data_IF_466644702163
#
_entry.id   IF_466644702163
#
_cell.length_a   1.000
_cell.length_b   1.000
_cell.length_c   1.000
_cell.angle_alpha   90.00
_cell.angle_beta   90.00
_cell.angle_gamma   90.00
#
_symmetry.space_group_name_H-M   'P 1'
#
loop_
_entity.id
_entity.type
_entity.pdbx_description
1 polymer ?
#
# COMPACT_ATOMS: atom_id res chain seq x y z
N UNK A 1 7.96 -14.30 9.53
CA UNK A 1 8.79 -13.36 9.91
C UNK A 1 8.22 -11.80 10.50
N UNK A 2 8.18 -10.64 8.91
CA UNK A 2 7.47 -9.38 9.56
C UNK A 2 6.51 -9.65 10.34
N UNK A 3 5.51 -10.56 9.91
CA UNK A 3 4.22 -10.28 10.76
C UNK A 3 4.64 -10.32 12.61
N UNK A 4 5.15 -11.17 12.93
CA UNK A 4 5.93 -11.53 14.46
C UNK A 4 7.12 -10.29 14.36
N UNK A 5 7.70 -9.73 13.89
CA UNK A 5 8.61 -8.66 14.09
C UNK A 5 7.63 -7.54 14.42
N UNK A 6 6.23 -7.30 13.36
CA UNK A 6 5.84 -6.08 14.07
C UNK A 6 4.83 -5.70 15.15
N UNK A 7 4.72 -7.08 15.94
CA UNK A 7 4.18 -7.65 16.99
C UNK A 7 4.79 -6.95 17.99
N UNK A 8 5.96 -6.97 18.27
CA UNK A 8 6.21 -6.36 18.92
C UNK A 8 6.28 -4.90 19.41
N UNK A 9 6.34 -3.69 18.39
CA UNK A 9 5.48 -2.95 18.52
C UNK A 9 4.34 -2.83 19.65
N UNK A 10 3.27 -3.58 19.09
CA UNK A 10 2.33 -3.73 20.02
C UNK A 10 2.43 -4.04 21.13
N UNK A 11 3.31 -5.26 21.48
CA UNK A 11 3.49 -5.86 22.94
C UNK A 11 4.43 -4.75 23.80
N UNK A 12 5.07 -3.89 22.90
CA UNK A 12 5.65 -2.62 24.07
C UNK A 12 5.15 -1.66 24.65
N UNK A 13 3.57 -1.15 23.80
CA UNK A 13 3.09 -0.68 24.45
C UNK A 13 2.77 -0.50 25.95
N UNK A 14 2.71 -2.09 26.40
CA UNK A 14 1.85 -2.58 27.04
C UNK A 14 3.33 -2.17 28.57
N UNK A 15 4.25 -2.45 28.54
CA UNK A 15 5.56 -1.90 29.06
C UNK A 15 5.67 -0.54 29.04
N UNK A 16 5.46 0.58 28.14
CA UNK A 16 5.53 1.69 28.09
C UNK A 16 4.44 2.36 29.08
N UNK A 17 3.37 1.97 28.63
CA UNK A 17 1.86 2.60 29.80
C UNK A 17 2.80 2.35 31.57
N UNK A 18 2.86 1.38 31.25
CA UNK A 18 3.10 0.63 32.55
C UNK A 18 4.53 1.59 33.37
N UNK A 19 5.32 2.08 32.54
CA UNK A 19 6.39 2.67 32.91
C UNK A 19 6.15 4.34 33.01
N UNK A 20 4.93 4.96 32.55
CA UNK A 20 4.47 6.24 32.61
C UNK A 20 4.52 7.18 31.04
N UNK A 21 5.66 5.94 30.08
CA UNK A 21 6.18 6.83 29.14
C UNK A 21 5.14 7.17 28.00
N UNK A 22 4.11 7.20 28.07
CA UNK A 22 2.80 7.88 26.88
C UNK A 22 3.21 8.79 26.23
N UNK A 23 3.93 9.40 27.16
CA UNK A 23 4.33 11.44 26.39
C UNK A 23 5.76 11.62 25.94
N UNK A 24 6.27 9.96 26.19
CA UNK A 24 7.74 10.43 25.16
C UNK A 24 7.83 9.43 23.72
N UNK A 25 8.28 9.93 23.17
CA UNK A 25 8.40 9.72 22.00
C UNK A 25 8.46 7.99 20.97
N UNK A 26 9.06 7.27 22.55
CA UNK A 26 9.14 5.68 22.55
C UNK A 26 7.80 5.19 22.17
N UNK A 27 6.76 5.88 22.86
CA UNK A 27 5.38 5.43 22.45
C UNK A 27 4.73 5.83 21.23
N UNK A 28 5.08 7.07 20.75
CA UNK A 28 5.06 6.89 19.33
C UNK A 28 5.93 5.96 18.06
N UNK A 29 6.76 5.79 18.56
CA UNK A 29 8.42 4.85 17.91
C UNK A 29 7.42 3.38 18.00
N UNK A 30 6.82 2.88 18.89
CA UNK A 30 6.08 1.59 19.21
C UNK A 30 5.26 1.42 18.43
N UNK A 31 4.20 2.50 18.04
CA UNK A 31 3.08 2.55 17.21
C UNK A 31 2.99 2.79 16.24
N UNK A 32 4.33 3.35 15.37
CA UNK A 32 5.25 3.26 13.64
C UNK A 32 5.66 1.99 13.61
N UNK A 33 6.72 1.30 14.42
CA UNK A 33 7.19 0.29 14.39
C UNK A 33 6.07 -1.04 13.84
N UNK A 34 4.72 -0.99 14.26
CA UNK A 34 4.13 -1.80 14.40
C UNK A 34 3.53 -1.41 12.51
N UNK A 35 3.01 -0.44 12.49
CA UNK A 35 2.44 0.12 11.56
C UNK A 35 3.36 0.48 10.04
N UNK A 36 4.71 0.36 10.64
CA UNK A 36 5.47 0.01 9.49
C UNK A 36 6.01 -1.09 8.88
N UNK A 37 5.98 -2.21 9.92
CA UNK A 37 6.59 -3.56 9.53
C UNK A 37 5.63 -4.40 9.37
N UNK A 38 3.90 -3.44 9.31
CA UNK A 38 3.25 -4.20 8.61
C UNK A 38 2.75 -4.23 7.46
N UNK A 39 2.70 -2.64 7.26
CA UNK A 39 2.87 -2.31 5.91
C UNK A 39 3.65 -2.79 4.77
N UNK A 40 4.92 -2.40 5.34
CA UNK A 40 6.14 -2.35 4.51
C UNK A 40 6.92 -3.41 4.70
N UNK A 41 6.53 -4.47 5.87
CA UNK A 41 6.66 -6.31 5.83
C UNK A 41 6.14 -6.66 5.08
N UNK A 42 5.13 -7.10 6.66
CA UNK A 42 4.29 -8.71 6.24
C UNK A 42 3.42 -8.56 5.35
N UNK A 43 2.33 -7.32 5.05
CA UNK A 43 1.59 -7.18 3.65
C UNK A 43 2.56 -7.60 2.51
N UNK A 44 3.18 -6.22 2.10
CA UNK A 44 4.07 -6.32 0.96
C UNK A 44 4.74 -7.96 0.86
N UNK A 45 5.11 -8.69 1.63
CA UNK A 45 6.55 -9.49 1.14
C UNK A 45 4.89 -10.32 1.13
N UNK A 46 4.04 -10.68 1.97
CA UNK A 46 3.00 -11.99 1.42
C UNK A 46 2.34 -11.76 -0.19
N UNK A 47 2.18 -10.32 -0.57
CA UNK A 47 1.34 -9.93 -1.44
C UNK A 47 2.46 -10.91 -2.48
N UNK A 48 3.97 -10.22 -2.07
CA UNK A 48 5.19 -10.65 -3.74
C UNK A 48 4.78 -12.47 -3.61
N UNK A 49 5.12 -12.97 -2.21
CA UNK A 49 5.05 -14.51 -2.37
C UNK A 49 3.33 -15.16 -3.10
N UNK A 50 2.87 -14.58 -2.74
CA UNK A 50 1.17 -14.71 -3.31
C UNK A 50 1.36 -14.95 -4.90
N UNK A 51 1.88 -13.81 -5.28
CA UNK A 51 2.16 -13.50 -6.79
C UNK A 51 3.49 -14.56 -7.36
N UNK A 52 4.38 -14.48 -7.07
CA UNK A 52 4.93 -15.42 -7.32
C UNK A 52 4.53 -17.03 -6.93
N UNK A 53 3.81 -17.85 -6.11
CA UNK A 53 3.46 -18.93 -6.14
C UNK A 53 2.14 -19.22 -7.10
N UNK A 54 1.68 -17.86 -7.34
CA UNK A 54 0.24 -18.09 -8.88
C UNK A 54 1.00 -18.34 -9.65
N UNK A 55 2.30 -17.44 -9.95
CA UNK A 55 2.80 -18.09 -11.17
C UNK A 55 3.26 -18.64 -11.93
N UNK A 56 4.31 -19.38 -10.43
CA UNK A 56 4.59 -20.79 -10.66
C UNK A 56 3.81 -21.94 -11.00
N UNK A 57 2.45 -21.73 -9.90
CA UNK A 57 1.35 -22.51 -10.42
C UNK A 57 1.27 -22.63 -11.79
N UNK A 58 0.83 -21.33 -12.53
CA UNK A 58 0.54 -21.39 -13.76
C UNK A 58 1.39 -21.32 -14.87
N UNK A 59 2.56 -21.95 -14.44
CA UNK A 59 3.86 -22.41 -15.58
C UNK A 59 4.23 -20.88 -16.27
N UNK A 60 3.92 -20.26 -15.17
CA UNK A 60 4.69 -18.66 -15.78
C UNK A 60 6.44 -18.56 -15.10
N UNK A 61 7.48 -18.52 -15.70
CA UNK A 61 8.74 -17.95 -15.50
C UNK A 61 8.99 -16.55 -14.41
N UNK A 62 7.73 -16.87 -13.48
CA UNK A 62 8.17 -15.57 -12.57
C UNK A 62 9.26 -15.85 -10.89
N UNK A 63 10.50 -15.91 -11.00
CA UNK A 63 11.59 -15.95 -10.04
C UNK A 63 11.97 -14.33 -9.68
N UNK A 64 11.66 -14.37 -8.47
CA UNK A 64 12.30 -13.08 -7.32
C UNK A 64 13.52 -13.93 -6.79
N UNK A 65 14.39 -13.25 -7.35
CA UNK A 65 16.01 -13.70 -7.14
C UNK A 65 16.35 -13.36 -5.66
N UNK A 66 17.33 -14.13 -5.02
CA UNK A 66 17.56 -13.47 -3.23
C UNK A 66 17.92 -12.28 -3.29
N UNK A 67 19.17 -11.59 -4.35
CA UNK A 67 19.46 -10.35 -4.52
C UNK A 67 18.14 -9.41 -4.24
N UNK A 68 17.04 -9.61 -4.73
CA UNK A 68 15.81 -8.81 -4.83
C UNK A 68 15.24 -8.76 -3.66
N UNK A 69 15.08 -10.18 -3.38
CA UNK A 69 14.96 -9.96 -1.28
C UNK A 69 15.56 -9.48 -0.71
N UNK A 70 16.79 -9.63 -0.68
CA UNK A 70 17.24 -8.83 0.45
C UNK A 70 17.20 -7.26 -0.03
N UNK A 71 17.63 -6.57 -1.34
CA UNK A 71 17.14 -5.25 -0.98
C UNK A 71 15.64 -5.15 -0.50
N UNK A 72 14.52 -5.74 -1.13
CA UNK A 72 13.11 -5.17 -0.40
C UNK A 72 13.55 -5.33 1.49
N UNK A 73 14.03 -6.42 1.88
CA UNK A 73 14.48 -6.53 3.29
C UNK A 73 15.16 -5.38 4.19
N UNK A 74 16.23 -5.33 3.21
CA UNK A 74 17.15 -4.60 4.16
C UNK A 74 16.67 -3.15 3.87
N UNK A 75 15.62 -2.63 2.60
CA UNK A 75 14.92 -1.58 2.72
C UNK A 75 13.76 -1.28 3.68
N UNK A 76 12.68 -2.57 4.12
CA UNK A 76 11.86 -2.49 4.72
C UNK A 76 12.39 -1.74 6.24
N UNK A 77 13.34 -2.82 6.43
CA UNK A 77 14.34 -2.43 8.07
C UNK A 77 14.89 -1.05 7.95
N UNK A 78 15.57 -0.51 7.05
CA UNK A 78 16.10 0.62 7.19
C UNK A 78 15.25 1.78 7.17
N UNK A 79 13.77 1.78 6.04
CA UNK A 79 12.97 2.69 5.87
C UNK A 79 12.34 3.08 7.20
N UNK A 80 12.27 2.03 8.75
CA UNK A 80 11.52 3.15 9.72
C UNK A 80 12.44 4.09 9.93
N UNK A 81 13.22 4.06 9.79
CA UNK A 81 14.26 5.41 10.01
C UNK A 81 13.28 6.44 9.87
N UNK A 82 12.20 6.48 8.92
CA UNK A 82 11.51 7.63 8.28
C UNK A 82 10.62 7.85 9.65
N UNK A 83 9.84 6.80 10.41
CA UNK A 83 9.16 7.27 11.61
C UNK A 83 9.60 7.82 12.49
N UNK A 84 11.13 7.41 12.85
CA UNK A 84 12.15 8.11 13.84
C UNK A 84 12.68 9.55 13.08
N UNK A 85 12.79 9.81 12.14
CA UNK A 85 12.86 11.05 11.82
C UNK A 85 11.87 12.36 12.08
N UNK A 86 10.54 11.96 12.42
CA UNK A 86 9.38 12.77 12.41
C UNK A 86 10.01 13.32 13.84
N UNK A 87 10.24 12.31 14.91
CA UNK A 87 10.76 13.13 16.24
C UNK A 87 12.02 13.43 16.64
N UNK A 88 12.51 12.79 15.58
CA UNK A 88 14.13 12.90 16.01
C UNK A 88 15.42 12.78 14.63
N UNK A 89 14.91 14.53 14.00
CA UNK A 89 15.11 14.73 12.79
C UNK A 89 16.78 14.79 12.80
N UNK A 90 17.37 13.96 12.89
CA UNK A 90 19.61 13.75 12.78
C UNK A 90 19.64 13.43 11.26
N UNK A 91 21.04 14.09 11.19
CA UNK A 91 21.31 13.37 10.05
C UNK A 91 21.47 12.21 9.61
N UNK A 92 21.51 11.21 10.51
CA UNK A 92 21.96 9.65 10.65
C UNK A 92 20.78 9.36 10.48
N UNK A 93 19.58 9.27 10.60
CA UNK A 93 18.27 8.96 10.57
C UNK A 93 17.54 9.28 9.37
N UNK A 94 18.14 10.94 8.62
CA UNK A 94 18.20 10.69 7.34
C UNK A 94 18.64 9.80 6.70
N UNK A 95 20.37 9.92 6.64
CA UNK A 95 20.68 9.22 6.18
C UNK A 95 20.48 7.23 5.87
N UNK A 96 20.08 7.04 6.75
CA UNK A 96 19.23 5.94 6.71
C UNK A 96 18.01 5.14 6.04
N UNK A 97 17.33 6.60 6.05
CA UNK A 97 16.04 6.73 5.08
C UNK A 97 16.25 6.86 3.90
N UNK A 98 17.64 7.89 3.24
CA UNK A 98 18.13 7.86 2.21
C UNK A 98 18.52 6.64 1.19
N UNK A 99 19.46 5.50 2.16
CA UNK A 99 19.75 4.64 1.93
C UNK A 99 18.94 3.78 1.49
N UNK A 100 17.45 3.25 2.68
CA UNK A 100 16.50 2.53 2.69
C UNK A 100 15.63 2.55 1.14
N UNK A 101 15.49 3.79 1.26
CA UNK A 101 14.73 4.65 -0.26
C UNK A 101 15.24 4.01 -1.19
N UNK A 102 16.55 4.33 -1.45
CA UNK A 102 17.63 3.91 -2.52
C UNK A 102 17.17 2.29 -2.78
N UNK A 103 17.65 1.98 -1.76
CA UNK A 103 17.59 0.43 -1.74
C UNK A 103 16.34 -0.17 -2.50
N UNK A 104 15.28 0.49 -2.05
CA UNK A 104 13.74 0.21 -2.24
C UNK A 104 13.43 0.29 -3.63
N UNK A 105 14.06 1.63 -4.04
CA UNK A 105 13.59 1.76 -5.88
C UNK A 105 14.66 1.25 -6.72
N UNK A 106 15.70 0.81 -6.19
CA UNK A 106 16.18 -0.25 -7.05
C UNK A 106 15.11 -1.87 -7.11
N UNK A 107 15.25 -1.89 -6.03
CA UNK A 107 14.57 -3.53 -5.81
C UNK A 107 13.18 -3.63 -6.57
N UNK A 108 12.51 -2.38 -6.29
CA UNK A 108 10.93 -2.12 -7.58
C UNK A 108 11.31 -1.94 -8.92
N UNK A 109 12.38 -1.27 -8.95
CA UNK A 109 12.90 -1.52 -10.57
C UNK A 109 12.92 -2.63 -10.70
N UNK A 110 13.89 -3.57 -10.40
CA UNK A 110 14.27 -5.29 -10.64
C UNK A 110 12.58 -6.06 -10.72
N UNK A 111 11.92 -5.69 -9.52
CA UNK A 111 10.81 -6.18 -9.65
C UNK A 111 9.60 -6.07 -10.59
N UNK A 112 9.76 -5.01 -11.38
CA UNK A 112 9.22 -4.09 -12.42
C UNK A 112 9.47 -5.25 -13.78
N UNK A 113 10.92 -4.83 -13.74
CA UNK A 113 11.61 -5.77 -14.93
C UNK A 113 11.01 -7.11 -15.18
N UNK A 114 11.15 -7.91 -13.74
CA UNK A 114 10.77 -9.61 -14.06
C UNK A 114 9.03 -9.06 -14.61
N UNK A 115 8.49 -8.38 -13.44
CA UNK A 115 6.89 -8.95 -13.99
C UNK A 115 6.58 -8.24 -15.58
N UNK A 116 7.56 -7.17 -15.67
CA UNK A 116 7.26 -6.99 -17.17
C UNK A 116 7.67 -8.04 -18.31
N UNK A 117 8.62 -8.77 -18.36
CA UNK A 117 9.00 -9.88 -18.82
C UNK A 117 8.21 -11.05 -18.75
N UNK A 118 7.13 -11.09 -17.98
CA UNK A 118 6.18 -12.32 -18.11
C UNK A 118 4.92 -11.86 -18.29
N UNK A 119 4.93 -10.64 -18.04
CA UNK A 119 3.93 -9.85 -18.74
C UNK A 119 2.99 -10.27 -19.90
N UNK A 120 2.97 -11.01 -21.30
CA UNK A 120 2.31 -11.60 -21.92
C UNK A 120 1.71 -12.94 -21.07
N UNK A 121 2.49 -14.08 -20.84
CA UNK A 121 1.89 -15.41 -20.36
C UNK A 121 1.36 -14.73 -19.08
N UNK A 122 1.19 -13.77 -18.48
CA UNK A 122 0.60 -13.72 -17.31
C UNK A 122 -1.05 -13.22 -17.99
N UNK A 123 -0.86 -12.79 -18.74
CA UNK A 123 -1.97 -11.49 -19.58
C UNK A 123 -3.04 -13.18 -20.04
N UNK A 124 -2.44 -13.89 -20.13
CA UNK A 124 -3.42 -15.61 -20.72
C UNK A 124 -4.25 -15.91 -19.73
N UNK A 125 -3.54 -15.99 -18.55
CA UNK A 125 -4.05 -16.88 -17.31
C UNK A 125 -5.02 -16.20 -16.40
N UNK A 126 -4.97 -14.68 -16.38
CA UNK A 126 -5.53 -13.65 -16.04
C UNK A 126 -6.93 -13.63 -16.58
N UNK A 127 -8.46 -13.49 -16.13
CA UNK A 127 -9.52 -12.97 -16.59
C UNK A 127 -9.41 -10.95 -16.44
N UNK A 128 -9.59 -10.93 -17.67
CA UNK A 128 -9.51 -9.37 -17.63
C UNK A 128 -10.09 -8.66 -16.48
N UNK A 129 -10.80 -8.40 -15.89
CA UNK A 129 -11.09 -7.74 -14.69
C UNK A 129 -9.74 -8.14 -13.73
N UNK A 130 -9.65 -9.29 -13.49
CA UNK A 130 -8.29 -9.80 -12.77
C UNK A 130 -7.06 -8.95 -12.73
N UNK A 131 -6.81 -8.77 -14.26
CA UNK A 131 -5.70 -8.09 -14.97
C UNK A 131 -5.78 -6.64 -14.93
N UNK A 132 -7.13 -5.79 -14.82
CA UNK A 132 -7.18 -4.83 -14.15
C UNK A 132 -7.15 -4.39 -12.93
N UNK A 133 -7.36 -4.91 -12.05
CA UNK A 133 -7.27 -4.97 -10.58
C UNK A 133 -5.65 -5.17 -10.05
N UNK A 134 -5.08 -5.88 -11.29
CA UNK A 134 -3.50 -6.17 -11.00
C UNK A 134 -3.10 -4.83 -10.77
N UNK A 135 -3.58 -4.57 -12.54
CA UNK A 135 -2.81 -3.35 -13.01
C UNK A 135 -2.53 -1.85 -11.96
N UNK A 136 -4.14 -2.23 -11.41
CA UNK A 136 -4.33 -0.61 -10.71
C UNK A 136 -3.46 -0.71 -9.47
N UNK A 137 -3.31 -1.87 -8.72
CA UNK A 137 -2.59 -2.17 -8.04
C UNK A 137 -0.72 -2.00 -7.77
N UNK A 138 -0.42 -2.33 -9.09
CA UNK A 138 0.75 -2.39 -9.43
C UNK A 138 0.86 -0.57 -9.52
N UNK A 139 -0.27 0.19 -10.16
CA UNK A 139 0.20 1.55 -10.33
C UNK A 139 -0.25 2.37 -9.38
N UNK A 140 -0.41 1.83 -7.82
CA UNK A 140 -0.40 1.81 -6.74
C UNK A 140 1.03 1.77 -5.70
N UNK A 141 1.65 0.87 -6.09
CA UNK A 141 2.44 0.18 -5.54
C UNK A 141 3.70 0.77 -6.21
N UNK A 142 3.82 1.31 -7.10
CA UNK A 142 4.50 2.42 -8.01
C UNK A 142 4.53 3.72 -7.41
N UNK A 143 3.22 4.57 -7.35
CA UNK A 143 2.94 5.72 -6.65
C UNK A 143 3.63 5.52 -5.38
N UNK A 144 3.42 4.48 -4.76
CA UNK A 144 4.03 4.05 -2.95
C UNK A 144 5.15 4.54 -3.22
N UNK A 145 6.15 3.25 -3.88
CA UNK A 145 7.91 3.64 -3.86
C UNK A 145 7.67 5.34 -4.54
N UNK A 146 7.25 5.66 -5.64
CA UNK A 146 7.62 7.08 -5.69
C UNK A 146 7.37 7.99 -4.64
N UNK A 147 6.52 8.08 -3.84
CA UNK A 147 6.19 9.12 -2.96
C UNK A 147 7.46 8.60 -1.54
N UNK A 148 7.89 7.60 -1.71
CA UNK A 148 8.87 6.96 -0.71
C UNK A 148 9.80 7.34 -1.22
N UNK A 149 10.34 7.71 -2.48
CA UNK A 149 11.39 8.40 -3.16
C UNK A 149 11.45 9.84 -2.78
N UNK A 150 10.42 10.64 -2.81
CA UNK A 150 10.27 11.87 -2.92
C UNK A 150 10.72 12.05 -1.19
N UNK A 151 10.23 11.39 -0.31
CA UNK A 151 11.13 11.60 0.99
C UNK A 151 12.38 11.59 1.81
N UNK A 152 13.06 10.96 0.59
CA UNK A 152 14.36 11.21 0.55
C UNK A 152 15.02 12.32 0.77
N UNK A 153 14.37 13.54 0.47
CA UNK A 153 14.63 14.69 0.16
C UNK A 153 14.31 15.52 1.61
N UNK A 154 15.02 16.11 2.28
CA UNK A 154 14.45 16.59 3.77
C UNK A 154 13.00 17.57 3.73
N UNK A 155 13.41 18.76 3.12
CA UNK A 155 12.41 19.30 2.89
C UNK A 155 10.90 18.83 2.46
N UNK A 156 10.78 18.04 1.98
CA UNK A 156 9.32 16.86 1.07
C UNK A 156 9.30 15.83 2.52
N UNK A 157 10.07 15.27 3.57
CA UNK A 157 9.84 14.39 4.20
C UNK A 157 9.45 15.91 5.35
N UNK A 158 9.92 16.63 5.83
CA UNK A 158 9.18 17.41 6.79
C UNK A 158 7.71 17.97 6.18
N UNK A 159 7.04 17.92 5.34
CA UNK A 159 6.17 18.90 4.50
C UNK A 159 5.36 17.15 4.78
N UNK A 160 5.73 15.88 4.29
CA UNK A 160 5.34 14.72 4.27
C UNK A 160 4.55 14.58 6.07
N UNK A 161 5.33 14.86 6.81
CA UNK A 161 5.11 14.57 8.04
C UNK A 161 4.37 15.14 9.18
N UNK A 162 4.16 17.15 8.56
CA UNK A 162 3.75 18.29 9.03
C UNK A 162 2.10 17.75 8.51
N UNK A 163 1.79 17.95 7.28
CA UNK A 163 0.11 18.00 6.74
C UNK A 163 -0.24 15.82 6.48
N UNK A 164 -1.40 16.00 7.57
CA UNK A 164 -1.68 14.54 7.78
C UNK A 164 -2.63 13.92 6.53
N UNK A 165 -2.97 15.16 5.23
CA UNK A 165 -3.56 14.38 4.81
C UNK A 165 -2.38 13.45 3.80
N UNK A 166 -1.06 14.14 3.56
CA UNK A 166 -0.28 12.82 3.00
C UNK A 166 0.06 11.60 3.93
N UNK A 167 -0.37 11.70 4.66
CA UNK A 167 0.39 10.82 5.77
C UNK A 167 -1.14 9.54 5.61
N UNK A 168 -2.42 10.14 5.81
CA UNK A 168 -3.68 9.12 5.43
C UNK A 168 -3.66 8.72 3.79
N UNK A 169 -3.32 9.81 2.94
CA UNK A 169 -3.20 8.89 1.81
C UNK A 169 -2.03 8.00 1.44
N UNK A 170 -1.27 8.14 2.10
CA UNK A 170 0.15 7.05 1.76
C UNK A 170 -0.76 6.02 2.49
N UNK A 171 -1.47 6.10 3.98
CA UNK A 171 -2.00 4.55 4.42
C UNK A 171 -2.42 4.22 3.51
N UNK A 172 -4.05 5.06 2.87
CA UNK A 172 -4.92 4.22 2.10
C UNK A 172 -4.22 3.70 0.94
N UNK A 173 -3.45 4.43 0.21
CA UNK A 173 -2.60 4.12 -0.79
C UNK A 173 -2.25 2.59 -0.88
N UNK A 174 -1.73 2.48 0.36
CA UNK A 174 -1.12 0.52 0.82
C UNK A 174 -2.20 0.02 1.31
N UNK A 175 -3.25 0.39 1.64
CA UNK A 175 -4.29 -1.07 2.03
C UNK A 175 -5.19 -1.15 1.12
N UNK A 176 -6.23 0.45 1.01
CA UNK A 176 -6.92 0.54 -0.30
C UNK A 176 -6.69 0.76 -1.64
N UNK A 177 -5.58 0.93 -1.80
CA UNK A 177 -5.11 1.04 -3.30
C UNK A 177 -4.31 -0.69 -3.37
N UNK A 178 -3.59 -0.77 -2.30
CA UNK A 178 -2.66 -1.90 -3.14
C UNK A 178 -3.72 -3.33 -2.69
N UNK A 179 -3.84 -3.56 -1.43
CA UNK A 179 -3.95 -5.01 -0.62
C UNK A 179 -6.12 -5.23 -1.19
N UNK A 180 -6.46 -3.66 -1.02
CA UNK A 180 -7.68 -4.20 -1.61
C UNK A 180 -8.10 -4.77 -3.10
N UNK A 181 -6.92 -4.37 -4.03
CA UNK A 181 -6.90 -4.64 -5.42
C UNK A 181 -6.37 -5.85 -5.83
N UNK A 182 -6.04 -6.72 -4.65
CA UNK A 182 -4.87 -7.57 -5.01
C UNK A 182 -6.01 -8.99 -4.27
N UNK A 183 -6.43 -8.58 -3.24
CA UNK A 183 -7.76 -9.25 -2.75
C UNK A 183 -8.84 -9.43 -3.26
N UNK A 184 -9.24 -8.16 -4.61
CA UNK A 184 -10.21 -8.53 -5.57
C UNK A 184 -9.48 -9.25 -6.69
N UNK A 185 -8.10 -9.38 -7.10
CA UNK A 185 -7.94 -9.86 -7.73
C UNK A 185 -8.12 -11.53 -7.49
N UNK A 186 -7.49 -11.80 -6.34
CA UNK A 186 -7.52 -13.84 -5.43
C UNK A 186 -9.36 -13.91 -5.59
N UNK A 187 -10.45 -13.02 -5.32
CA UNK A 187 -11.63 -12.79 -5.60
C UNK A 187 -12.10 -13.46 -6.87
N UNK A 188 -11.55 -12.93 -7.94
CA UNK A 188 -11.97 -12.94 -9.21
C UNK A 188 -11.46 -14.12 -9.63
N UNK A 189 -10.07 -14.41 -9.54
CA UNK A 189 -9.29 -15.50 -9.44
C UNK A 189 -10.03 -17.03 -9.01
N UNK A 190 -10.38 -16.91 -7.84
CA UNK A 190 -10.88 -18.23 -7.72
C UNK A 190 -12.38 -18.28 -7.99
N UNK A 191 -12.78 -17.43 -8.32
CA UNK A 191 -14.18 -17.36 -9.18
C UNK A 191 -15.66 -16.94 -8.17
N UNK A 192 -14.99 -16.17 -6.43
CA UNK A 192 -15.78 -15.66 -5.84
C UNK A 192 -16.61 -14.88 -6.54
N UNK A 193 -16.44 -14.29 -7.04
CA UNK A 193 -16.90 -12.79 -8.26
C UNK A 193 -17.17 -13.52 -9.17
N UNK A 194 -18.31 -13.23 -9.73
CA UNK A 194 -19.17 -13.75 -10.93
C UNK A 194 -18.86 -12.46 -11.92
N UNK A 195 -17.26 -13.26 -12.91
CA UNK A 195 -16.98 -12.09 -14.08
C UNK A 195 -17.70 -12.02 -15.04
N UNK A 196 -19.28 -12.55 -15.11
CA UNK A 196 -20.05 -12.06 -16.10
C UNK A 196 -21.22 -11.20 -15.58
N UNK A 197 -21.53 -10.95 -14.20
CA UNK A 197 -22.21 -10.22 -13.75
C UNK A 197 -22.15 -8.95 -14.18
N UNK A 198 -23.22 -8.34 -14.65
CA UNK A 198 -22.66 -6.63 -14.56
C UNK A 198 -22.79 -5.98 -13.91
N UNK A 199 -23.70 -6.43 -12.48
CA UNK A 199 -23.40 -5.61 -11.21
C UNK A 199 -22.29 -5.95 -10.59
N UNK A 200 -21.18 -6.95 -10.13
CA UNK A 200 -20.19 -7.52 -10.16
C UNK A 200 -19.14 -6.45 -10.65
N UNK A 201 -18.95 -6.05 -12.43
CA UNK A 201 -18.03 -5.32 -12.95
C UNK A 201 -18.60 -3.95 -12.78
N UNK A 202 -19.98 -3.70 -12.44
CA UNK A 202 -20.39 -2.44 -12.12
C UNK A 202 -19.48 -1.85 -10.60
N UNK A 203 -19.70 -2.86 -9.62
CA UNK A 203 -19.16 -2.56 -8.95
C UNK A 203 -17.75 -2.64 -8.08
N UNK A 204 -17.03 -2.90 -9.03
CA UNK A 204 -15.49 -2.95 -9.03
C UNK A 204 -15.16 -1.85 -9.79
N UNK A 205 -15.83 -1.58 -10.42
CA UNK A 205 -15.48 -0.15 -11.30
C UNK A 205 -15.84 1.19 -10.29
N UNK A 206 -17.12 1.07 -9.59
CA UNK A 206 -17.40 1.99 -8.76
C UNK A 206 -16.55 2.05 -7.04
N UNK A 207 -16.01 0.89 -6.43
CA UNK A 207 -14.81 0.49 -5.97
C UNK A 207 -13.91 1.45 -6.24
N UNK A 208 -13.58 0.96 -7.19
CA UNK A 208 -11.68 1.57 -7.39
C UNK A 208 -12.12 3.36 -8.10
N UNK A 209 -12.93 3.60 -8.16
CA UNK A 209 -13.18 5.19 -8.61
C UNK A 209 -13.49 5.68 -7.36
N UNK A 210 -13.88 5.06 -6.38
CA UNK A 210 -14.34 5.66 -4.69
C UNK A 210 -12.40 5.67 -4.43
N UNK A 211 -12.02 4.54 -4.78
CA UNK A 211 -10.49 4.67 -3.46
C UNK A 211 -9.54 5.78 -4.92
N UNK A 212 -9.60 5.78 -5.95
CA UNK A 212 -9.10 6.45 -7.08
C UNK A 212 -8.99 8.12 -6.57
N UNK A 213 -10.38 8.54 -6.70
CA UNK A 213 -11.21 9.79 -6.65
C UNK A 213 -10.33 10.01 -5.22
N UNK A 214 -10.84 9.59 -4.08
CA UNK A 214 -10.63 9.87 -2.72
C UNK A 214 -8.95 10.38 -2.15
N UNK A 215 -8.12 8.91 -2.79
CA UNK A 215 -6.71 9.63 -2.79
C UNK A 215 -6.19 10.61 -3.26
N UNK A 216 -6.65 10.49 -4.70
CA UNK A 216 -6.61 11.79 -5.44
C UNK A 216 -6.65 13.27 -4.48
N UNK A 217 -7.99 12.95 -4.00
CA UNK A 217 -8.49 14.25 -2.83
C UNK A 217 -7.62 14.64 -2.01
N UNK A 218 -7.21 13.48 -1.00
CA UNK A 218 -6.25 13.35 0.05
C UNK A 218 -4.83 14.23 -0.44
N UNK A 219 -4.51 13.84 -2.02
CA UNK A 219 -2.83 14.22 -2.13
C UNK A 219 -3.20 15.73 -2.49
N UNK A 220 -4.25 16.09 -3.65
CA UNK A 220 -4.64 17.26 -3.56
C UNK A 220 -4.66 18.32 -2.70
N UNK A 221 -5.47 17.92 -2.01
CA UNK A 221 -5.78 18.71 -0.68
C UNK A 221 -4.64 18.90 0.54
N UNK A 222 -3.83 18.00 0.74
CA UNK A 222 -2.17 17.77 1.45
C UNK A 222 -1.04 18.87 0.26
N UNK A 223 -1.37 19.01 -1.25
CA UNK A 223 -0.87 20.15 -1.53
C UNK A 223 -0.97 21.33 -1.92
N UNK A 224 -2.45 21.80 -1.36
CA UNK A 224 -2.69 23.06 -1.20
C UNK A 224 -2.54 23.35 0.01
N UNK A 225 -2.19 22.51 1.33
CA UNK A 225 -2.23 23.36 2.45
C UNK A 225 -0.55 23.31 2.40
N UNK A 226 0.35 22.73 1.58
CA UNK A 226 1.73 23.22 0.98
C UNK A 226 1.68 24.28 0.72
N UNK A 227 1.18 24.61 -0.34
CA UNK A 227 1.66 25.83 -1.59
C UNK A 227 0.28 27.11 -0.39
N UNK A 228 0.17 26.86 0.79
CA UNK A 228 -0.76 28.03 1.18
C UNK A 228 -1.93 28.55 0.85
N UNK A 229 -2.65 27.31 0.08
CA UNK A 229 -3.73 27.99 -0.33
C UNK A 229 -5.44 27.82 0.62
N UNK A 230 -4.62 26.89 1.39
CA UNK A 230 -5.87 26.61 2.63
C UNK A 230 -6.77 25.41 2.25
N UNK A 231 -8.26 25.26 2.47
CA UNK A 231 -9.05 24.35 2.59
C UNK A 231 -9.85 24.61 1.21
N UNK A 232 -10.03 23.33 0.23
CA UNK A 232 -10.58 23.65 -0.69
C UNK A 232 -11.68 23.62 -0.38
N UNK A 233 -13.30 24.64 -1.19
CA UNK A 233 -14.24 24.77 -0.86
C UNK A 233 -15.07 23.14 -0.79
N UNK A 234 -15.84 23.39 0.20
CA UNK A 234 -16.77 21.75 0.19
C UNK A 234 -15.64 20.61 0.37
N UNK A 235 -14.54 20.33 0.52
CA UNK A 235 -13.55 19.41 0.55
C UNK A 235 -14.07 18.15 1.40
N UNK A 236 -14.66 18.56 2.45
CA UNK A 236 -15.37 17.43 3.27
C UNK A 236 -16.59 16.55 2.78
N UNK A 237 -17.26 17.79 1.63
CA UNK A 237 -18.60 17.14 1.13
C UNK A 237 -17.73 16.31 -0.23
N UNK A 238 -17.08 16.63 -0.51
CA UNK A 238 -16.18 15.73 -1.61
C UNK A 238 -15.35 14.63 -1.25
N UNK A 239 -14.75 14.71 0.01
CA UNK A 239 -14.20 13.17 0.57
C UNK A 239 -15.40 12.48 1.17
N UNK A 240 -16.49 12.90 1.20
CA UNK A 240 -17.84 12.29 1.67
C UNK A 240 -18.61 11.13 0.88
N UNK A 241 -18.64 12.22 -0.45
CA UNK A 241 -19.10 11.65 -1.98
C UNK A 241 -18.14 10.63 -2.33
N UNK A 242 -17.09 10.83 -2.66
CA UNK A 242 -16.03 10.03 -3.49
C UNK A 242 -15.85 9.05 -2.19
N UNK A 243 -15.85 8.99 -0.64
CA UNK A 243 -15.85 7.67 -0.22
C UNK A 243 -16.72 6.91 -0.53
N UNK A 244 -17.89 7.76 -0.29
CA UNK A 244 -19.06 6.66 -0.25
C UNK A 244 -19.30 5.57 -1.16
N UNK A 245 -18.62 6.00 -2.49
CA UNK A 245 -18.23 4.76 -3.52
C UNK A 245 -18.07 3.53 -3.16
N UNK A 246 -16.84 3.29 -2.30
CA UNK A 246 -16.42 2.16 -1.52
C UNK A 246 -17.74 1.36 -1.29
N UNK A 247 -18.22 1.59 -0.25
CA UNK A 247 -18.92 0.22 0.02
C UNK A 247 -20.22 0.90 -0.96
N UNK A 248 -20.39 1.30 -1.43
CA UNK A 248 -21.62 1.02 -2.46
C UNK A 248 -21.32 0.10 -3.70
N UNK A 249 -19.71 -0.01 -3.97
CA UNK A 249 -18.96 -0.49 -5.27
C UNK A 249 -18.88 -1.91 -4.28
N UNK A 250 -18.46 -2.33 -3.05
CA UNK A 250 -18.95 -3.07 -1.99
C UNK A 250 -19.78 -4.32 -2.37
N UNK A 251 -21.05 -3.61 -1.83
CA UNK A 251 -22.11 -4.07 -1.61
C UNK A 251 -22.88 -4.45 -2.92
N UNK A 252 -22.30 -3.85 -4.46
CA UNK A 252 -22.70 -3.83 -5.79
C UNK A 252 -22.60 -5.49 -6.05
N UNK A 253 -20.49 -5.03 -5.41
CA UNK A 253 -19.56 -6.61 -5.43
C UNK A 253 -20.51 -7.76 -4.96
N UNK A 254 -20.79 -7.78 -3.38
CA UNK A 254 -21.88 -8.79 -3.07
C UNK A 254 -22.94 -9.64 -3.65
N UNK A 255 -23.20 -8.19 -4.10
CA UNK A 255 -24.87 -8.26 -4.82
C UNK A 255 -24.73 -9.46 -6.18
N UNK A 256 -23.51 -9.00 -6.65
CA UNK A 256 -22.99 -10.00 -7.78
C UNK A 256 -22.33 -10.72 -7.98
N UNK A 257 -22.38 -11.43 -6.44
CA UNK A 257 -21.80 -12.66 -6.12
C UNK A 257 -22.03 -14.05 -6.70
N UNK A 258 -20.97 -14.54 -6.83
CA UNK A 258 -21.87 -16.24 -7.90
C UNK A 258 -22.61 -16.94 -6.34
N UNK A 259 -23.75 -17.10 -7.06
CA UNK A 259 -24.41 -18.02 -6.21
C UNK A 259 -24.15 -19.76 -6.31
N UNK A 260 -23.24 -19.98 -5.27
CA UNK A 260 -23.35 -21.45 -5.40
C UNK A 260 -23.24 -22.23 -6.71
N UNK A 261 -21.62 -22.95 -7.06
CA UNK A 261 -21.54 -23.86 -6.36
C UNK A 261 -20.10 -24.40 -6.21
N UNK A 262 -19.26 -24.52 -4.97
CA UNK A 262 -18.08 -24.93 -5.03
C UNK A 262 -18.10 -26.35 -5.22
N UNK A 263 -16.61 -26.72 -6.22
CA UNK A 263 -16.81 -28.01 -6.46
C UNK A 263 -16.05 -28.54 -4.58
#
# INVERSE_FOLDING_TARGET
FFFGLSLLGTVAIGPILALDLQSHEIYYWSIQFYLHFQFNGWFWFAAMAIGVRWAEQHGIDLNMDSRTMVLWILSAVLTYALAIAWSEPHPVVFGLVSLGVVLQLWAAIRTFWRLSAVRGQARRQFPDWARWSVGVALACMAMKVLVQTAVAVPLVARMAFTIRHYVIGFIHLNTLGIMTMLLLTYALWVGWLDRRSRVARFGLWTLTLGIVASEFLLFLQGTFFWAGLGIIPGHYWHMVLTSALIPVGLALLLMGRRSGTHP
#
